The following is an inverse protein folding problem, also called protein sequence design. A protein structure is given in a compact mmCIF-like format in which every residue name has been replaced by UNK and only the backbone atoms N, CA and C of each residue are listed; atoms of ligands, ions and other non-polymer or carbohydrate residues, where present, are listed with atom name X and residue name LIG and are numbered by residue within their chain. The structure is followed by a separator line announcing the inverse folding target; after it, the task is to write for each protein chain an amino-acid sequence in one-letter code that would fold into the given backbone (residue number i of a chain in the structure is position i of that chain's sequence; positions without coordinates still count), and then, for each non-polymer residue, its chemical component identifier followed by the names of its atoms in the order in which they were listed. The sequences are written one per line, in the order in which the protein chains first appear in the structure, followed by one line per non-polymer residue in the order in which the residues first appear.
data_IF_568435699384
#
_entry.id   IF_568435699384
#
_cell.length_a   1.000
_cell.length_b   1.000
_cell.length_c   1.000
_cell.angle_alpha   90.00
_cell.angle_beta   90.00
_cell.angle_gamma   90.00
#
_symmetry.space_group_name_H-M   'P 1'
#
loop_
_entity.id
_entity.type
_entity.pdbx_description
1 polymer ?
#
# COMPACT_ATOMS: atom_id res chain seq x y z
N UNK A 1 -4.64 9.05 24.37
CA UNK A 1 -5.11 9.51 23.36
C UNK A 1 -5.14 8.29 22.37
N UNK A 2 -6.30 8.43 21.96
CA UNK A 2 -6.00 6.76 20.90
C UNK A 2 -5.29 7.33 19.56
N UNK A 3 -4.26 5.71 19.46
CA UNK A 3 -3.67 5.80 18.17
C UNK A 3 -4.23 5.68 17.18
N UNK A 4 -3.70 5.91 15.72
CA UNK A 4 -4.44 5.30 14.45
C UNK A 4 -3.95 4.50 14.24
N UNK A 5 -4.80 3.62 13.35
CA UNK A 5 -4.78 1.95 12.88
C UNK A 5 -4.37 1.97 11.77
N UNK A 6 -3.46 1.59 11.29
CA UNK A 6 -3.94 1.84 9.26
C UNK A 6 -3.86 0.25 8.50
N UNK A 7 -3.55 -0.39 10.08
CA UNK A 7 -3.87 -2.12 9.74
C UNK A 7 -2.82 -3.05 8.95
N UNK A 8 -3.03 -3.98 8.59
CA UNK A 8 -1.62 -4.49 8.55
C UNK A 8 -2.21 -5.64 6.81
N UNK A 9 -1.07 -5.09 6.04
CA UNK A 9 -1.53 -5.41 4.81
C UNK A 9 -1.30 -7.05 4.52
N UNK A 10 -2.47 -7.68 3.96
CA UNK A 10 -2.52 -9.13 3.87
C UNK A 10 -2.34 -10.11 4.98
N UNK A 11 -3.24 -9.82 6.27
CA UNK A 11 -2.76 -10.24 7.47
C UNK A 11 -2.60 -12.15 8.24
N UNK A 12 -3.49 -12.17 6.38
CA UNK A 12 -3.35 -13.64 6.51
C UNK A 12 -2.14 -14.31 6.29
N UNK A 13 -1.32 -13.69 5.07
CA UNK A 13 0.31 -13.96 4.96
C UNK A 13 1.09 -14.14 6.52
N UNK A 14 1.04 -12.92 6.91
CA UNK A 14 1.76 -12.72 8.31
C UNK A 14 1.63 -13.74 9.71
N UNK A 15 -0.09 -14.19 9.63
CA UNK A 15 -0.35 -15.38 10.62
C UNK A 15 0.15 -16.46 9.86
N UNK A 16 0.42 -16.68 8.94
CA UNK A 16 0.73 -18.32 8.09
C UNK A 16 2.53 -18.30 8.81
N UNK A 17 2.62 -17.70 8.68
CA UNK A 17 4.47 -17.15 8.73
C UNK A 17 4.63 -17.16 10.32
N UNK A 18 4.04 -16.74 11.19
CA UNK A 18 3.98 -16.93 12.67
C UNK A 18 3.41 -18.48 12.92
N UNK A 19 2.47 -18.75 12.69
CA UNK A 19 2.39 -20.01 12.84
C UNK A 19 3.56 -21.51 12.48
N UNK A 20 3.96 -21.27 10.96
CA UNK A 20 5.15 -21.89 10.52
C UNK A 20 6.00 -21.94 11.57
N UNK A 21 6.23 -21.05 12.11
CA UNK A 21 7.69 -20.55 12.84
C UNK A 21 7.30 -21.60 14.28
N UNK A 22 6.11 -21.09 14.62
CA UNK A 22 5.72 -21.56 15.75
C UNK A 22 5.81 -23.60 15.69
N UNK A 23 5.46 -23.70 14.23
CA UNK A 23 4.86 -25.20 14.13
C UNK A 23 6.41 -26.21 14.28
N UNK A 24 7.24 -25.41 13.49
CA UNK A 24 8.99 -25.75 13.36
C UNK A 24 9.31 -25.17 14.59
N UNK A 25 9.02 -24.65 15.25
CA UNK A 25 9.53 -24.47 16.75
C UNK A 25 9.42 -25.94 17.49
N UNK A 26 8.37 -26.06 17.73
CA UNK A 26 7.84 -27.94 18.06
C UNK A 26 8.21 -28.64 17.83
N UNK A 27 7.90 -28.85 16.49
CA UNK A 27 8.70 -30.01 15.73
C UNK A 27 9.75 -30.53 16.27
N UNK A 28 10.63 -29.29 15.58
CA UNK A 28 12.09 -29.68 15.81
C UNK A 28 12.88 -29.58 17.40
N UNK A 29 11.93 -29.18 18.10
CA UNK A 29 12.76 -29.18 19.86
C UNK A 29 11.90 -30.92 20.17
N UNK A 30 10.63 -31.16 19.81
CA UNK A 30 9.93 -32.47 20.25
C UNK A 30 10.62 -33.57 19.37
N UNK A 31 11.41 -33.86 18.34
CA UNK A 31 11.91 -34.74 17.50
C UNK A 31 13.52 -34.47 17.22
N UNK A 32 14.64 -33.64 18.19
CA UNK A 32 15.43 -33.30 17.71
C UNK A 32 16.65 -34.56 18.48
N UNK A 33 15.99 -35.49 19.31
CA UNK A 33 16.52 -36.48 19.90
C UNK A 33 15.66 -37.26 19.31
N UNK A 34 15.03 -37.64 18.43
CA UNK A 34 14.26 -38.96 17.70
C UNK A 34 15.49 -40.12 17.81
N UNK A 35 14.98 -41.51 17.49
CA UNK A 35 16.04 -42.61 17.25
C UNK A 35 15.96 -42.86 16.08
N UNK A 36 14.66 -42.18 15.03
CA UNK A 36 14.88 -42.54 13.74
C UNK A 36 15.61 -41.32 13.09
N UNK A 37 16.74 -41.53 12.08
CA UNK A 37 17.78 -40.65 11.76
C UNK A 37 17.09 -39.75 10.73
N UNK A 38 16.05 -40.46 10.13
CA UNK A 38 15.16 -39.31 9.35
C UNK A 38 14.29 -38.17 9.72
N UNK A 39 13.91 -38.35 10.57
CA UNK A 39 13.03 -37.74 11.52
C UNK A 39 13.91 -36.61 12.31
N UNK A 40 15.11 -37.18 13.15
CA UNK A 40 16.44 -36.40 13.79
C UNK A 40 16.67 -35.17 12.59
N UNK A 41 17.22 -36.18 11.25
CA UNK A 41 17.40 -34.61 10.41
C UNK A 41 16.51 -33.91 10.22
N UNK A 42 15.49 -34.25 9.70
CA UNK A 42 14.41 -33.36 9.45
C UNK A 42 13.85 -32.28 10.34
N UNK A 43 13.83 -32.80 11.87
CA UNK A 43 14.32 -31.82 12.76
C UNK A 43 15.12 -30.64 12.70
N UNK A 44 16.69 -31.27 12.66
CA UNK A 44 17.28 -30.38 12.62
C UNK A 44 17.40 -28.74 11.47
N UNK A 45 16.95 -29.72 10.35
CA UNK A 45 16.77 -29.10 8.95
C UNK A 45 15.75 -27.47 9.50
N UNK A 46 14.58 -28.14 10.11
CA UNK A 46 13.39 -27.40 10.50
C UNK A 46 14.04 -26.29 11.46
N UNK A 47 14.64 -27.01 12.42
CA UNK A 47 15.30 -25.78 14.23
C UNK A 47 16.25 -24.53 12.89
N UNK A 48 17.01 -25.17 11.78
CA UNK A 48 17.65 -24.25 11.19
C UNK A 48 16.94 -23.04 10.02
N UNK A 49 16.20 -23.45 9.97
CA UNK A 49 15.13 -22.24 9.11
C UNK A 49 14.34 -21.28 10.14
N UNK A 50 14.30 -21.71 11.80
CA UNK A 50 13.39 -21.01 12.83
C UNK A 50 14.37 -19.64 12.59
N UNK A 51 15.51 -19.05 12.37
CA UNK A 51 15.86 -18.05 12.53
C UNK A 51 15.44 -17.21 11.75
N UNK A 52 15.20 -17.52 10.55
CA UNK A 52 15.06 -16.39 9.17
C UNK A 52 13.23 -16.11 9.24
N UNK A 53 12.67 -17.66 9.67
CA UNK A 53 11.54 -16.92 9.94
C UNK A 53 10.84 -15.62 11.24
N UNK A 54 11.93 -15.88 11.81
CA UNK A 54 12.08 -14.79 13.08
C UNK A 54 12.07 -13.58 12.23
N UNK A 55 13.43 -13.54 11.58
CA UNK A 55 13.83 -12.41 11.11
C UNK A 55 12.84 -11.61 10.13
N UNK A 56 12.35 -12.54 9.22
CA UNK A 56 11.07 -12.18 8.43
C UNK A 56 9.77 -11.48 9.31
N UNK A 57 9.44 -12.10 10.44
CA UNK A 57 8.40 -11.43 11.21
C UNK A 57 8.95 -10.03 12.26
N UNK A 58 10.17 -9.91 12.37
CA UNK A 58 10.67 -8.41 12.45
C UNK A 58 10.80 -7.49 11.42
N UNK A 59 10.68 -8.05 10.33
CA UNK A 59 10.79 -7.26 9.37
C UNK A 59 9.44 -6.67 8.73
N UNK A 60 8.45 -8.03 9.14
CA UNK A 60 6.91 -7.37 9.03
C UNK A 60 6.51 -6.52 10.09
N UNK A 61 6.98 -6.60 11.19
CA UNK A 61 6.89 -5.65 12.33
C UNK A 61 7.13 -4.41 12.05
N UNK A 62 8.40 -4.19 11.71
CA UNK A 62 9.15 -2.99 11.38
C UNK A 62 8.18 -2.21 10.30
N UNK A 63 8.07 -2.81 8.67
CA UNK A 63 6.87 -2.95 7.97
C UNK A 63 5.96 -1.84 8.67
N UNK A 64 4.95 -2.73 9.35
CA UNK A 64 3.79 -1.78 9.84
C UNK A 64 3.73 -0.76 10.94
N UNK A 65 5.02 -0.52 11.27
CA UNK A 65 5.29 0.20 12.72
C UNK A 65 6.15 1.24 11.81
N UNK A 66 7.15 1.55 11.19
CA UNK A 66 8.09 2.10 10.63
C UNK A 66 7.81 2.80 8.90
N UNK A 67 8.03 1.59 8.38
CA UNK A 67 8.35 1.56 6.83
C UNK A 67 7.16 2.08 6.15
N UNK A 68 6.28 2.06 6.35
CA UNK A 68 5.10 2.57 5.59
C UNK A 68 4.63 3.61 5.84
N UNK A 69 5.06 4.38 6.87
CA UNK A 69 5.26 5.83 7.28
C UNK A 69 6.46 6.60 6.57
N UNK A 70 7.34 6.27 6.51
CA UNK A 70 8.50 6.44 5.58
C UNK A 70 8.09 6.46 4.19
N UNK A 71 7.53 5.28 4.08
CA UNK A 71 7.11 5.01 2.61
C UNK A 71 6.19 6.05 2.09
N UNK A 72 5.13 6.68 2.90
CA UNK A 72 4.40 7.13 2.80
C UNK A 72 4.71 8.63 2.61
N UNK A 73 5.63 9.10 3.37
CA UNK A 73 6.23 10.38 3.50
C UNK A 73 7.49 10.60 2.29
N UNK A 74 7.90 9.64 1.47
CA UNK A 74 8.99 9.58 0.53
C UNK A 74 7.61 9.88 -0.47
N UNK A 75 6.63 9.43 -0.94
CA UNK A 75 5.67 9.11 -1.91
C UNK A 75 5.25 10.90 -2.03
N UNK A 76 5.04 11.29 -0.90
CA UNK A 76 4.32 12.50 -0.55
C UNK A 76 5.52 13.75 -1.09
N UNK A 77 6.84 13.20 -0.62
CA UNK A 77 7.76 14.40 -1.09
C UNK A 77 8.10 14.41 -2.52
N UNK A 78 7.48 13.79 -3.11
CA UNK A 78 7.53 13.94 -4.58
C UNK A 78 6.90 14.89 -5.44
N UNK A 79 5.81 15.36 -4.64
CA UNK A 79 5.58 16.72 -5.60
C UNK A 79 5.64 18.10 -4.50
N UNK A 80 5.88 19.12 -5.04
CA UNK A 80 5.18 20.20 -3.95
C UNK A 80 4.20 20.20 -3.78
N UNK A 81 3.69 21.05 -2.32
CA UNK A 81 2.48 20.86 -1.69
C UNK A 81 2.30 23.13 -1.76
N UNK A 82 1.66 23.32 -1.84
CA UNK A 82 1.13 24.93 -1.98
C UNK A 82 -0.44 24.44 -0.84
N UNK A 83 -0.64 23.70 -0.38
CA UNK A 83 -1.60 23.50 0.55
C UNK A 83 -3.28 23.85 0.28
N UNK A 84 -3.63 24.28 -1.26
CA UNK A 84 -4.58 24.24 -2.23
C UNK A 84 -5.05 22.81 -2.59
N UNK A 85 -4.41 22.04 -3.19
CA UNK A 85 -4.90 20.99 -3.76
C UNK A 85 -5.82 20.19 -3.21
N UNK A 86 -6.36 19.63 -4.73
CA UNK A 86 -7.97 18.76 -4.60
C UNK A 86 -7.09 17.40 -4.86
N UNK A 87 -6.47 16.70 -3.82
CA UNK A 87 -5.79 15.01 -4.10
C UNK A 87 -6.72 13.85 -3.81
N UNK A 88 -6.56 12.99 -4.78
CA UNK A 88 -6.87 11.55 -4.94
C UNK A 88 -6.04 10.35 -4.40
N UNK A 89 -6.65 9.50 -3.20
CA UNK A 89 -5.96 8.35 -2.92
C UNK A 89 -6.74 7.30 -3.50
N UNK A 90 -6.30 6.50 -4.27
CA UNK A 90 -6.76 5.63 -5.01
C UNK A 90 -6.46 4.16 -4.56
N UNK A 91 -7.79 3.61 -3.99
CA UNK A 91 -6.90 2.35 -2.91
C UNK A 91 -6.42 2.63 -1.77
N UNK A 92 -7.12 3.57 -0.95
CA UNK A 92 -7.34 4.63 0.57
C UNK A 92 -6.90 3.57 1.23
N UNK A 93 -7.79 2.59 1.22
CA UNK A 93 -7.83 1.87 2.51
C UNK A 93 -7.92 2.49 3.88
N UNK A 94 -7.47 2.10 4.75
CA UNK A 94 -7.53 2.71 6.19
C UNK A 94 -7.38 4.64 6.50
N UNK A 95 -6.63 5.20 4.63
CA UNK A 95 -6.53 6.72 4.76
C UNK A 95 -4.91 6.81 5.16
N UNK A 96 -3.92 5.92 5.18
CA UNK A 96 -2.64 6.13 5.02
C UNK A 96 -2.30 7.36 3.79
N UNK A 97 -2.30 7.33 3.32
CA UNK A 97 -1.62 8.85 1.83
C UNK A 97 -3.02 9.52 1.80
N UNK A 98 -4.40 9.59 1.71
CA UNK A 98 -5.05 10.08 2.14
C UNK A 98 -5.26 11.51 3.45
N UNK A 99 -5.15 10.97 4.54
CA UNK A 99 -4.34 11.49 5.90
C UNK A 99 -3.20 12.08 5.90
N UNK A 100 -2.07 11.47 5.23
CA UNK A 100 -0.81 12.15 5.26
C UNK A 100 -0.99 13.45 4.06
N UNK A 101 -1.79 12.98 3.09
CA UNK A 101 -1.58 14.54 2.03
C UNK A 101 -2.76 15.42 3.00
N UNK A 102 -3.71 15.36 3.74
CA UNK A 102 -4.49 16.18 4.15
C UNK A 102 -3.93 16.92 5.04
N UNK A 103 -2.69 16.27 5.54
CA UNK A 103 -2.39 17.29 6.87
C UNK A 103 -0.93 18.50 6.04
N UNK A 104 -1.04 18.45 4.77
CA UNK A 104 0.07 19.17 3.96
C UNK A 104 -1.47 20.43 3.69
N UNK A 105 -2.36 20.09 3.53
CA UNK A 105 -3.35 20.82 3.18
C UNK A 105 -3.44 22.05 3.72
N UNK A 106 -4.19 23.44 3.49
CA UNK A 106 -4.31 24.45 4.55
C UNK A 106 -6.01 24.71 4.13
N UNK A 107 -6.51 25.08 2.65
CA UNK A 107 -7.69 25.13 2.19
C UNK A 107 -8.21 23.76 1.08
N UNK A 108 -7.38 23.29 0.60
CA UNK A 108 -7.30 22.04 -0.15
C UNK A 108 -7.97 20.81 0.78
N UNK A 109 -7.99 19.65 -0.93
CA UNK A 109 -9.34 18.29 -0.01
C UNK A 109 -8.60 17.46 -0.30
N UNK A 110 -8.73 16.36 0.45
CA UNK A 110 -7.77 14.55 -0.28
C UNK A 110 -9.11 14.10 0.13
N UNK A 111 -9.30 13.07 -1.05
CA UNK A 111 -10.15 12.33 -1.37
C UNK A 111 -9.78 10.93 -1.26
N UNK A 112 -10.34 9.86 -0.76
CA UNK A 112 -9.97 8.75 -1.23
C UNK A 112 -11.23 7.83 -1.45
N UNK A 113 -10.72 7.18 -2.11
CA UNK A 113 -11.76 5.59 -2.83
C UNK A 113 -10.90 4.36 -2.71
N UNK A 114 -11.94 3.24 -2.71
CA UNK A 114 -11.96 2.07 -2.03
C UNK A 114 -12.85 1.26 -2.66
N UNK A 115 -12.99 0.35 -2.88
CA UNK A 115 -13.98 -1.18 -3.09
C UNK A 115 -13.98 -2.12 -1.75
N UNK A 116 -13.21 -1.89 -0.18
CA UNK A 116 -13.31 -1.81 0.87
C UNK A 116 -13.29 -3.48 0.98
N UNK A 117 -12.21 -4.08 0.44
CA UNK A 117 -12.35 -5.67 0.28
C UNK A 117 -11.58 -5.92 1.79
N UNK A 118 -12.00 -6.39 2.47
CA UNK A 118 -10.80 -6.93 3.75
C UNK A 118 -9.86 -8.02 3.28
N UNK A 119 -10.04 -8.70 2.68
CA UNK A 119 -8.52 -9.86 2.19
C UNK A 119 -7.57 -8.89 1.96
N UNK A 120 -7.74 -7.61 1.65
CA UNK A 120 -6.59 -6.47 1.03
C UNK A 120 -5.81 -6.26 2.72
N UNK A 121 -7.03 -5.72 3.02
CA UNK A 121 -6.42 -4.80 4.77
C UNK A 121 -7.40 -5.12 5.22
N UNK A 122 -6.49 -5.49 7.00
CA UNK A 122 -7.15 -5.63 8.26
C UNK A 122 -8.29 -4.62 8.63
N UNK A 123 -9.00 -4.77 8.79
CA UNK A 123 -10.66 -4.13 9.13
C UNK A 123 -10.07 -2.81 7.88
N UNK A 124 -11.21 -3.22 6.91
CA UNK A 124 -10.48 -2.48 5.49
C UNK A 124 -11.94 -1.92 5.30
N UNK A 125 -12.42 -0.81 6.29
CA UNK A 125 -13.69 0.00 6.03
C UNK A 125 -13.30 1.31 5.77
N UNK A 126 -14.71 1.97 5.10
CA UNK A 126 -14.87 3.73 5.41
C UNK A 126 -14.55 4.12 6.91
N UNK A 127 -15.28 3.74 8.10
CA UNK A 127 -15.30 3.86 9.12
C UNK A 127 -13.82 3.85 10.17
N UNK A 128 -13.07 2.94 9.67
CA UNK A 128 -11.63 2.75 10.22
C UNK A 128 -10.77 3.69 9.56
N UNK A 129 -11.43 4.20 8.21
CA UNK A 129 -10.45 5.48 7.93
C UNK A 129 -10.84 6.43 8.13
N UNK A 130 -12.15 6.98 8.38
CA UNK A 130 -13.01 8.39 8.63
C UNK A 130 -12.40 8.41 10.40
N UNK A 131 -12.20 7.16 11.29
CA UNK A 131 -11.57 6.91 12.99
C UNK A 131 -10.18 7.57 12.86
N UNK A 132 -9.28 7.28 11.81
CA UNK A 132 -8.03 7.46 11.30
C UNK A 132 -8.19 8.94 11.64
N UNK A 133 -8.46 9.74 10.40
CA UNK A 133 -8.95 10.87 10.07
C UNK A 133 -9.38 11.86 11.33
N UNK A 134 -10.04 11.20 12.12
CA UNK A 134 -10.38 11.47 13.51
C UNK A 134 -9.67 11.87 14.54
N UNK A 135 -9.03 10.99 14.59
CA UNK A 135 -7.69 10.69 15.59
C UNK A 135 -6.45 11.65 14.92
N UNK A 136 -6.22 11.61 13.71
CA UNK A 136 -4.80 12.43 13.49
C UNK A 136 -5.51 14.65 13.12
N UNK A 137 -6.76 14.63 13.29
CA UNK A 137 -7.24 15.87 13.34
C UNK A 137 -7.79 16.32 12.37
N UNK A 138 -8.05 15.56 11.12
CA UNK A 138 -7.89 16.29 9.53
C UNK A 138 -9.38 15.54 8.90
N UNK A 139 -10.26 15.57 10.20
CA UNK A 139 -11.47 14.50 9.65
C UNK A 139 -12.26 15.91 8.67
N UNK A 140 -12.21 16.95 8.80
CA UNK A 140 -12.98 18.10 7.81
C UNK A 140 -12.22 18.22 6.70
N UNK A 141 -10.70 17.61 6.25
CA UNK A 141 -10.11 17.84 5.36
C UNK A 141 -10.07 16.38 4.13
N UNK A 142 -11.24 15.96 4.82
CA UNK A 142 -10.58 14.08 3.75
C UNK A 142 -12.78 13.98 3.52
N UNK A 143 -12.86 13.19 2.43
CA UNK A 143 -13.98 12.92 1.69
C UNK A 143 -13.62 10.96 1.12
N UNK A 144 -14.37 10.32 1.57
CA UNK A 144 -14.76 8.76 1.07
C UNK A 144 -15.51 8.46 0.03
N UNK A 145 -15.17 7.59 -0.89
CA UNK A 145 -16.01 7.43 -1.81
C UNK A 145 -16.26 5.71 -2.02
N UNK A 146 -17.27 5.03 -1.98
CA UNK A 146 -17.04 3.60 -2.46
C UNK A 146 -16.72 3.84 -3.78
N UNK A 147 -15.60 3.52 -4.88
CA UNK A 147 -15.54 3.64 -5.84
C UNK A 147 -14.70 2.41 -6.51
N UNK A 148 -14.56 1.95 -7.86
CA UNK A 148 -13.23 0.91 -8.25
C UNK A 148 -12.36 2.23 -9.13
N UNK A 149 -11.38 2.05 -9.04
CA UNK A 149 -10.48 2.76 -9.59
C UNK A 149 -10.35 2.69 -11.28
N UNK A 150 -10.98 1.62 -12.39
CA UNK A 150 -11.62 1.59 -13.15
C UNK A 150 -12.38 2.70 -14.01
N UNK A 151 -13.21 3.30 -12.92
CA UNK A 151 -14.71 3.89 -13.43
C UNK A 151 -14.88 4.98 -12.21
N UNK A 152 -13.90 6.04 -12.29
CA UNK A 152 -14.36 6.74 -11.04
C UNK A 152 -15.16 8.36 -10.84
N UNK A 153 -16.03 8.11 -10.21
CA UNK A 153 -17.04 8.75 -9.97
C UNK A 153 -16.39 10.15 -9.86
N UNK A 154 -15.61 11.06 -10.68
CA UNK A 154 -15.29 12.24 -10.26
C UNK A 154 -15.08 12.91 -11.74
N UNK A 155 -15.38 14.20 -12.16
CA UNK A 155 -15.47 15.04 -13.60
C UNK A 155 -13.49 14.53 -13.81
N UNK A 156 -13.61 15.22 -15.09
CA UNK A 156 -12.33 14.80 -15.52
C UNK A 156 -11.18 16.20 -15.34
N UNK A 157 -9.94 16.24 -15.31
CA UNK A 157 -9.25 17.30 -14.78
C UNK A 157 -9.88 18.11 -13.36
N UNK A 158 -9.89 16.86 -12.10
CA UNK A 158 -10.50 17.51 -11.07
C UNK A 158 -9.30 17.44 -9.97
N UNK A 159 -8.33 16.83 -10.65
CA UNK A 159 -7.26 17.01 -9.04
C UNK A 159 -6.11 17.31 -9.65
N UNK A 160 -5.29 17.83 -8.59
CA UNK A 160 -3.56 18.23 -8.28
C UNK A 160 -2.74 17.17 -8.48
N UNK A 161 -3.36 16.30 -7.67
CA UNK A 161 -2.69 15.16 -6.91
C UNK A 161 -3.41 13.39 -7.07
N UNK A 162 -2.70 12.91 -7.96
CA UNK A 162 -3.31 11.55 -7.50
C UNK A 162 -2.14 9.99 -6.93
N UNK A 163 -2.31 9.68 -5.68
CA UNK A 163 -1.87 8.46 -5.08
C UNK A 163 -2.26 7.56 -5.37
N UNK A 164 -1.64 6.30 -5.12
CA UNK A 164 -1.78 5.35 -5.09
C UNK A 164 -1.05 4.14 -4.25
N UNK A 165 -1.05 3.43 -3.53
CA UNK A 165 0.31 2.54 -2.98
C UNK A 165 -0.61 0.63 -2.91
N UNK A 166 0.30 0.18 -3.04
CA UNK A 166 -0.44 -1.66 -2.79
C UNK A 166 -1.77 -0.90 -3.23
N UNK A 167 -2.35 -1.10 -4.14
CA UNK A 167 -3.52 -1.34 -4.57
C UNK A 167 -3.97 -2.02 -6.27
N UNK A 168 -3.35 -1.38 -7.09
CA UNK A 168 -3.28 -1.22 -8.72
C UNK A 168 -3.37 -3.18 -9.19
N UNK A 169 -2.60 -3.82 -8.20
CA UNK A 169 -1.82 -4.74 -8.27
C UNK A 169 -3.46 -5.53 -7.88
N UNK A 170 -4.16 -5.39 -7.88
CA UNK A 170 -5.24 -5.98 -7.01
C UNK A 170 -6.31 -6.26 -7.78
N UNK A 171 -5.99 -5.55 -9.23
CA UNK A 171 -6.99 -5.50 -10.36
C UNK A 171 -6.23 -6.56 -11.15
N UNK A 172 -7.36 -7.74 -11.50
CA UNK A 172 -6.67 -9.10 -11.98
C UNK A 172 -6.05 -8.85 -13.57
N UNK A 173 -6.74 -8.53 -14.29
CA UNK A 173 -6.04 -8.42 -16.20
C UNK A 173 -5.49 -7.40 -16.16
N UNK A 174 -4.67 -6.92 -17.13
CA UNK A 174 -3.68 -5.73 -17.73
C UNK A 174 -4.48 -4.94 -17.93
N UNK A 175 -5.80 -5.04 -18.65
CA UNK A 175 -6.52 -4.36 -19.55
C UNK A 175 -7.75 -3.58 -18.41
N UNK A 176 -7.73 -4.03 -17.32
CA UNK A 176 -8.61 -3.79 -15.68
C UNK A 176 -7.08 -2.31 -14.88
N UNK A 177 -5.95 -2.91 -15.24
CA UNK A 177 -4.57 -2.22 -14.36
C UNK A 177 -4.71 -1.12 -16.10
N UNK A 178 -4.73 -1.23 -16.71
CA UNK A 178 -4.61 0.02 -17.77
C UNK A 178 -5.89 1.00 -17.35
N UNK A 179 -7.02 0.34 -17.52
CA UNK A 179 -8.57 0.63 -17.07
C UNK A 179 -8.04 2.19 -16.12
N UNK A 180 -7.46 1.39 -15.24
CA UNK A 180 -7.44 2.02 -14.06
C UNK A 180 -6.01 3.50 -14.10
N UNK A 181 -5.11 3.15 -14.84
CA UNK A 181 -3.95 4.44 -14.91
C UNK A 181 -4.85 5.06 -16.48
N UNK A 182 -5.88 5.06 -16.83
CA UNK A 182 -6.30 6.01 -17.67
C UNK A 182 -7.66 6.56 -16.83
N UNK A 183 -8.37 6.49 -16.12
CA UNK A 183 -9.13 7.17 -15.24
C UNK A 183 -8.07 8.16 -14.38
N UNK A 184 -6.98 7.71 -13.84
CA UNK A 184 -6.65 8.43 -13.00
C UNK A 184 -5.54 9.27 -14.08
N UNK A 185 -5.18 9.79 -14.92
CA UNK A 185 -5.11 10.31 -15.98
C UNK A 185 -5.75 11.13 -16.12
N UNK A 186 -7.57 10.67 -16.85
CA UNK A 186 -8.38 11.56 -16.79
C UNK A 186 -8.82 12.46 -15.66
N UNK A 187 -9.34 12.04 -14.32
CA UNK A 187 -9.34 12.71 -13.15
C UNK A 187 -8.24 14.01 -13.57
N UNK A 188 -6.67 13.79 -13.43
CA UNK A 188 -5.99 14.87 -13.18
C UNK A 188 -6.01 16.06 -13.97
N UNK A 189 -5.95 17.41 -13.22
CA UNK A 189 -6.01 18.11 -14.30
C UNK A 189 -4.54 18.12 -15.08
N UNK A 190 -4.52 19.14 -16.40
CA UNK A 190 -2.96 19.80 -16.90
C UNK A 190 -1.89 20.37 -15.93
N UNK A 191 -0.90 19.98 -15.72
CA UNK A 191 0.07 19.76 -14.72
C UNK A 191 0.00 19.42 -13.45
N UNK A 192 -1.09 18.14 -13.35
CA UNK A 192 -1.41 17.31 -11.92
C UNK A 192 0.27 16.21 -12.10
N UNK A 193 -0.12 15.51 -10.67
CA UNK A 193 0.82 14.56 -10.88
C UNK A 193 -0.01 12.94 -10.33
N UNK A 194 0.68 11.60 -10.99
CA UNK A 194 0.32 11.03 -10.66
C UNK A 194 1.76 10.02 -9.90
N UNK A 195 1.27 9.61 -8.79
CA UNK A 195 2.25 9.12 -7.95
C UNK A 195 1.88 7.43 -7.25
N UNK A 196 2.32 6.51 -7.89
CA UNK A 196 1.76 4.98 -7.82
C UNK A 196 2.89 4.58 -7.45
N UNK A 197 2.72 3.54 -6.47
CA UNK A 197 3.47 2.24 -5.45
C UNK A 197 3.21 1.80 -5.61
N UNK A 198 3.38 -0.01 -6.34
CA UNK A 198 3.29 -1.41 -5.99
C UNK A 198 4.55 -2.56 -6.30
N UNK A 199 4.67 -3.46 -5.49
CA UNK A 199 5.91 -4.45 -5.45
C UNK A 199 5.54 -5.53 -7.36
N UNK A 200 4.81 -4.85 -7.68
CA UNK A 200 4.80 -5.83 -9.48
C UNK A 200 3.88 -4.91 -10.34
N UNK A 201 3.73 -5.20 -11.77
CA UNK A 201 3.04 -4.15 -12.83
C UNK A 201 3.55 -2.95 -12.65
N UNK A 202 4.64 -2.32 -12.34
CA UNK A 202 4.44 -0.71 -12.66
C UNK A 202 5.62 -0.56 -13.69
N UNK A 203 5.68 -1.17 -14.56
CA UNK A 203 6.15 -1.02 -15.82
C UNK A 203 4.73 -1.40 -16.72
N UNK A 204 3.89 -1.95 -16.69
CA UNK A 204 2.39 -1.88 -17.16
C UNK A 204 2.25 -0.14 -16.53
N UNK A 205 1.67 -0.20 -15.66
CA UNK A 205 1.76 1.16 -15.29
C UNK A 205 2.41 2.59 -15.64
N UNK A 206 3.43 2.50 -15.74
CA UNK A 206 4.47 3.24 -16.80
C UNK A 206 4.36 3.66 -18.37
N UNK A 207 3.62 2.67 -19.07
CA UNK A 207 3.67 2.27 -20.32
C UNK A 207 1.68 2.91 -20.34
N UNK A 208 0.93 2.40 -19.49
CA UNK A 208 -0.09 2.92 -19.77
C UNK A 208 -0.61 4.40 -19.73
N UNK A 209 0.43 5.14 -18.49
CA UNK A 209 0.66 6.85 -18.04
C UNK A 209 1.18 7.35 -19.71
N UNK A 210 2.38 6.46 -20.13
CA UNK A 210 2.58 7.55 -22.00
C UNK A 210 2.13 7.25 -22.78
N UNK A 211 1.05 6.22 -23.03
CA UNK A 211 -0.53 6.04 -24.06
C UNK A 211 -1.34 6.92 -23.65
N UNK A 212 -1.21 7.91 -22.57
CA UNK A 212 -1.98 8.93 -22.56
C UNK A 212 -0.88 10.41 -22.63
N UNK A 213 -0.46 10.25 -23.21
CA UNK A 213 0.55 11.32 -23.02
C UNK A 213 1.49 11.89 -21.92
N UNK A 214 1.42 11.68 -21.13
CA UNK A 214 2.24 11.55 -19.57
C UNK A 214 3.67 11.39 -19.71
N UNK A 215 4.68 12.25 -18.96
CA UNK A 215 5.97 11.94 -18.42
C UNK A 215 6.24 10.97 -17.67
N UNK A 216 6.82 9.81 -17.74
CA UNK A 216 6.70 9.01 -16.49
C UNK A 216 8.69 8.93 -15.67
N UNK A 217 8.72 8.81 -14.81
CA UNK A 217 9.85 8.58 -14.19
C UNK A 217 9.47 7.01 -13.14
N UNK A 218 10.40 6.46 -13.03
CA UNK A 218 10.54 5.35 -12.09
C UNK A 218 11.84 5.61 -11.20
N UNK A 219 11.46 5.26 -9.80
CA UNK A 219 12.36 4.87 -8.69
C UNK A 219 11.85 3.72 -7.90
N UNK A 220 13.34 2.96 -7.44
CA UNK A 220 13.31 2.13 -6.66
C UNK A 220 12.76 2.47 -5.29
N UNK A 221 11.56 2.49 -4.00
CA UNK A 221 11.66 2.47 -3.27
C UNK A 221 12.46 2.27 -1.83
N UNK A 222 11.83 0.62 -1.41
CA UNK A 222 12.42 0.11 -0.24
C UNK A 222 12.26 -1.20 -0.69
N UNK A 223 13.33 -2.54 0.32
CA UNK A 223 13.16 -3.74 -0.18
C UNK A 223 12.21 -3.83 1.38
N UNK A 224 11.01 -3.41 1.50
CA UNK A 224 10.14 -4.08 2.42
C UNK A 224 9.96 -5.57 2.06
N UNK A 225 10.92 -6.33 3.22
CA UNK A 225 11.08 -7.99 2.96
C UNK A 225 9.87 -8.72 2.57
N UNK A 226 9.68 -9.29 2.61
CA UNK A 226 10.32 -10.24 0.92
C UNK A 226 10.03 -9.23 -0.39
N UNK A 227 9.26 -8.23 -0.57
CA UNK A 227 9.16 -7.00 -1.81
C UNK A 227 9.86 -6.36 -1.61
N UNK A 228 10.21 -5.47 -2.97
CA UNK A 228 10.87 -4.45 -3.49
C UNK A 228 9.73 -3.41 -3.93
N UNK A 229 9.75 -2.44 -3.47
CA UNK A 229 8.18 -1.66 -3.57
C UNK A 229 9.07 -0.55 -5.01
N UNK A 230 8.10 -0.47 -6.02
CA UNK A 230 8.56 0.87 -7.04
C UNK A 230 7.72 1.63 -7.17
N UNK A 231 8.17 3.10 -7.39
CA UNK A 231 7.21 3.84 -7.09
C UNK A 231 6.98 4.55 -8.96
N UNK A 232 6.05 5.03 -9.49
CA UNK A 232 5.97 5.45 -10.84
C UNK A 232 5.23 6.80 -10.41
N UNK A 233 6.20 7.63 -10.72
CA UNK A 233 5.40 9.15 -10.86
C UNK A 233 5.08 9.96 -12.36
N UNK A 234 3.99 9.82 -13.19
CA UNK A 234 3.99 10.14 -14.08
C UNK A 234 3.13 11.94 -13.97
N UNK A 235 3.62 12.74 -14.68
CA UNK A 235 3.01 13.94 -15.07
C UNK A 235 2.22 14.51 -16.43
N UNK A 236 0.84 15.24 -15.83
CA UNK A 236 0.38 15.23 -17.34
C UNK A 236 0.93 17.01 -17.49
N UNK A 237 0.67 16.94 -18.88
CA UNK A 237 1.58 18.47 -19.75
C UNK A 237 -0.29 19.18 -19.50
#
# INVERSE_FOLDING_TARGET
MAKPNYGIDNPRFGLIIVLAVVAGLAFGLGFRKSSIEAVRAAASIILSLVPTGIILILLMVSYVKVEKFRHRDRMLGMTPWRGDEQVLDVGTGRGLLMIGAAKRLTSGKSFGIDIWRERDLSDNTQEAAMRNAEIEGVRDKVELRNADAREMPFPDGTFDCVLSNLCLHNTPTQEGRAAACREIARVLKPGGVAIISDFTHTDEYAKAFREQGMETTSSVSFLVAPMLLRIVKASKS
#
